data_IF_832250841414
#
_entry.id   IF_832250841414
#
_cell.length_a   1.000
_cell.length_b   1.000
_cell.length_c   1.000
_cell.angle_alpha   90.00
_cell.angle_beta   90.00
_cell.angle_gamma   90.00
#
_symmetry.space_group_name_H-M   'P 1'
#
loop_
_entity.id
_entity.type
_entity.pdbx_description
1 polymer ?
#
# COMPACT_ATOMS: atom_id res chain seq x y z
N UNK A 1 -17.38 26.40 34.63
CA UNK A 1 -17.81 26.93 33.24
C UNK A 1 -16.91 25.50 31.64
N UNK A 2 -18.53 24.86 31.72
CA UNK A 2 -19.21 23.86 30.87
C UNK A 2 -18.20 24.82 29.40
N UNK A 3 -17.62 24.38 28.66
CA UNK A 3 -17.34 24.47 26.58
C UNK A 3 -18.80 24.38 26.42
N UNK A 4 -18.73 24.92 25.61
CA UNK A 4 -20.12 24.71 24.02
C UNK A 4 -19.44 23.36 23.73
N UNK A 5 -20.52 22.64 23.80
CA UNK A 5 -20.28 21.24 23.09
C UNK A 5 -19.77 21.22 21.25
N UNK A 6 -20.60 22.32 20.82
CA UNK A 6 -19.51 22.56 19.25
C UNK A 6 -18.54 22.60 19.27
N UNK A 7 -17.99 23.49 20.40
CA UNK A 7 -16.44 23.85 20.48
C UNK A 7 -15.78 22.45 21.06
N UNK A 8 -16.38 21.89 21.52
CA UNK A 8 -15.58 20.39 22.19
C UNK A 8 -15.56 19.47 20.52
N UNK A 9 -16.66 19.46 20.35
CA UNK A 9 -16.66 18.65 19.35
C UNK A 9 -15.71 19.02 18.14
N UNK A 10 -15.65 20.28 17.68
CA UNK A 10 -14.50 20.81 16.87
C UNK A 10 -13.00 20.40 17.35
N UNK A 11 -12.80 20.28 18.21
CA UNK A 11 -11.48 20.40 19.28
C UNK A 11 -11.47 18.58 18.90
N UNK A 12 -12.16 17.58 19.45
CA UNK A 12 -12.11 16.69 19.35
C UNK A 12 -11.84 15.79 17.88
N UNK A 13 -12.62 16.58 16.98
CA UNK A 13 -12.29 16.28 15.57
C UNK A 13 -10.79 16.71 14.94
N UNK A 14 -10.18 17.62 15.75
CA UNK A 14 -8.97 18.51 15.38
C UNK A 14 -7.31 17.53 15.62
N UNK A 15 -7.71 17.53 17.14
CA UNK A 15 -6.82 16.41 17.70
C UNK A 15 -7.18 14.81 16.85
N UNK A 16 -8.30 14.57 16.90
CA UNK A 16 -8.27 13.05 16.58
C UNK A 16 -8.17 12.97 15.03
N UNK A 17 -7.88 13.64 14.25
CA UNK A 17 -7.75 13.14 12.88
C UNK A 17 -5.80 14.14 12.63
N UNK A 18 -5.46 15.15 13.56
CA UNK A 18 -4.48 15.86 13.18
C UNK A 18 -3.36 15.06 13.77
N UNK A 19 -3.97 14.17 15.02
CA UNK A 19 -2.86 13.20 15.25
C UNK A 19 -3.00 11.52 14.45
N UNK A 20 -4.34 11.26 14.39
CA UNK A 20 -4.53 9.86 13.35
C UNK A 20 -3.59 10.27 12.24
N UNK A 21 -3.37 11.41 11.20
CA UNK A 21 -2.79 11.60 10.19
C UNK A 21 -1.46 11.46 10.30
N UNK A 22 -1.13 12.85 11.37
CA UNK A 22 0.56 12.85 11.54
C UNK A 22 0.98 12.15 12.09
N UNK A 23 0.33 11.56 13.02
CA UNK A 23 1.51 10.35 14.43
C UNK A 23 0.91 9.32 14.40
N UNK A 24 -0.10 8.66 13.17
CA UNK A 24 -0.27 7.38 13.28
C UNK A 24 0.20 7.41 11.35
N UNK A 25 -0.58 7.63 10.46
CA UNK A 25 -0.83 7.35 9.45
C UNK A 25 1.00 7.82 8.66
N UNK A 26 0.83 8.87 8.14
CA UNK A 26 2.71 9.68 8.04
C UNK A 26 3.35 8.95 8.30
N UNK A 27 3.70 8.78 10.20
CA UNK A 27 4.63 8.28 10.38
C UNK A 27 4.83 7.24 9.83
N UNK A 28 3.92 6.16 10.32
CA UNK A 28 3.98 4.64 9.86
C UNK A 28 4.84 4.07 7.51
N UNK A 29 3.70 5.78 7.19
CA UNK A 29 4.18 5.62 6.24
C UNK A 29 6.02 5.79 5.63
N UNK A 30 6.56 7.21 6.62
CA UNK A 30 7.59 7.45 6.79
C UNK A 30 9.09 6.09 6.88
N UNK A 31 8.39 5.86 8.26
CA UNK A 31 9.24 4.21 8.79
C UNK A 31 8.96 3.15 6.98
N UNK A 32 8.17 2.48 6.01
CA UNK A 32 8.23 2.06 5.39
C UNK A 32 9.22 2.69 4.17
N UNK A 33 9.62 4.45 3.64
CA UNK A 33 10.69 4.72 3.51
C UNK A 33 11.82 4.20 3.63
N UNK A 34 12.19 4.64 4.75
CA UNK A 34 13.04 4.09 5.81
C UNK A 34 13.83 2.72 5.60
N UNK A 35 12.69 1.67 6.01
CA UNK A 35 12.78 0.18 5.50
C UNK A 35 12.89 0.14 4.25
N UNK A 36 12.69 0.31 3.40
CA UNK A 36 12.79 0.42 2.17
C UNK A 36 14.96 0.88 1.65
N UNK A 37 14.80 1.98 2.02
CA UNK A 37 16.41 2.06 2.23
C UNK A 37 17.09 1.47 2.56
N UNK A 38 17.18 1.05 3.70
CA UNK A 38 17.45 -0.03 4.84
C UNK A 38 17.95 -1.04 3.89
N UNK A 39 16.85 -2.06 3.87
CA UNK A 39 16.90 -3.07 3.33
C UNK A 39 17.78 -3.33 1.92
N UNK A 40 17.65 -1.79 0.77
CA UNK A 40 18.19 -1.61 -0.30
C UNK A 40 19.56 -1.73 0.41
N UNK A 41 19.78 -1.10 1.01
CA UNK A 41 21.39 -0.58 1.57
C UNK A 41 21.91 -1.94 2.01
N UNK A 42 20.70 -3.16 2.87
CA UNK A 42 21.70 -4.22 3.40
C UNK A 42 21.84 -5.12 2.28
N UNK A 43 20.96 -4.80 1.37
CA UNK A 43 21.06 -6.08 0.01
C UNK A 43 22.92 -5.61 -0.88
N UNK A 44 22.72 -4.23 -0.79
CA UNK A 44 24.01 -3.78 -2.13
C UNK A 44 25.03 -4.34 -1.04
N UNK A 45 25.25 -4.13 0.40
CA UNK A 45 26.08 -3.96 1.20
C UNK A 45 26.57 -5.71 1.05
N UNK A 46 25.72 -6.70 1.45
CA UNK A 46 26.53 -7.92 1.41
C UNK A 46 26.47 -8.54 -0.01
N UNK A 47 26.05 -8.03 -1.25
CA UNK A 47 26.57 -8.33 -2.00
C UNK A 47 27.90 -7.95 -2.61
N UNK A 48 28.25 -6.36 -2.25
CA UNK A 48 29.60 -6.01 -2.45
C UNK A 48 30.79 -7.06 -1.77
N UNK A 49 30.41 -7.63 -0.27
CA UNK A 49 31.01 -8.71 0.65
C UNK A 49 31.32 -9.29 -0.12
N UNK A 50 30.20 -10.41 -0.93
CA UNK A 50 30.81 -11.42 -1.80
C UNK A 50 31.71 -11.39 -2.83
N UNK A 51 31.32 -10.04 -3.51
CA UNK A 51 32.92 -9.78 -5.07
C UNK A 51 33.92 -9.58 -4.37
N UNK A 52 34.20 -8.88 -2.58
CA UNK A 52 35.94 -8.61 -2.40
C UNK A 52 36.71 -9.90 -1.42
N UNK A 53 35.54 -10.62 -1.35
CA UNK A 53 36.46 -12.25 -0.61
C UNK A 53 36.45 -13.10 -2.05
N UNK A 54 37.58 -13.81 -2.46
CA UNK A 54 37.91 -14.78 -2.63
C UNK A 54 37.49 -15.85 -2.02
N UNK A 55 35.81 -15.81 -1.65
CA UNK A 55 35.61 -17.15 -1.17
C UNK A 55 34.94 -18.45 -2.14
N UNK A 56 36.09 -18.74 -2.21
CA UNK A 56 35.77 -20.62 -3.33
C UNK A 56 34.32 -20.78 -2.48
N UNK A 57 33.25 -20.67 -3.77
CA UNK A 57 32.08 -21.01 -3.81
C UNK A 57 32.11 -22.67 -2.83
N UNK A 58 31.73 -22.34 -1.56
CA UNK A 58 31.21 -23.70 -1.08
C UNK A 58 29.93 -23.92 -2.14
N UNK A 59 29.86 -24.98 -2.90
CA UNK A 59 28.56 -25.32 -3.40
C UNK A 59 28.13 -26.31 -2.76
N UNK A 60 27.24 -26.07 -1.64
CA UNK A 60 26.42 -26.26 -0.87
C UNK A 60 25.20 -26.34 -1.89
N UNK A 61 24.52 -27.48 -2.28
CA UNK A 61 23.75 -28.35 -2.89
C UNK A 61 22.36 -27.41 -3.37
N UNK A 62 22.29 -26.15 -2.67
CA UNK A 62 20.92 -25.49 -2.73
C UNK A 62 21.04 -24.15 -3.06
N UNK A 63 22.09 -23.58 -3.80
CA UNK A 63 22.00 -22.04 -4.35
C UNK A 63 23.30 -21.84 -3.49
N UNK A 64 24.17 -21.01 -4.10
CA UNK A 64 25.48 -20.16 -3.56
C UNK A 64 24.90 -19.06 -3.04
N UNK A 65 25.87 -18.58 -1.97
CA UNK A 65 24.89 -17.40 -0.80
C UNK A 65 24.60 -16.23 -1.68
N UNK A 66 25.79 -16.14 -2.47
CA UNK A 66 25.49 -14.71 -3.94
C UNK A 66 24.02 -14.44 -4.48
N UNK A 67 23.68 -15.77 -5.07
CA UNK A 67 22.25 -15.97 -5.68
C UNK A 67 21.28 -15.79 -4.38
N UNK A 68 21.35 -16.05 -3.38
CA UNK A 68 20.47 -15.58 -2.29
C UNK A 68 19.86 -14.31 -2.13
N UNK A 69 21.17 -13.41 -2.14
CA UNK A 69 21.52 -11.98 -1.81
C UNK A 69 21.04 -10.91 -3.06
N UNK A 70 21.01 -12.11 -4.53
CA UNK A 70 20.79 -10.88 -5.84
C UNK A 70 19.55 -11.58 -6.20
N UNK A 71 18.82 -12.48 -6.02
CA UNK A 71 17.36 -12.67 -6.55
C UNK A 71 16.87 -13.32 -5.39
N UNK A 72 16.74 -14.23 -4.34
CA UNK A 72 15.73 -14.72 -4.15
C UNK A 72 15.04 -13.46 -3.12
N UNK A 73 16.00 -13.25 -1.68
CA UNK A 73 16.15 -12.05 -0.72
C UNK A 73 15.18 -11.34 -1.22
N UNK A 74 15.73 -10.45 -2.23
CA UNK A 74 15.21 -9.08 -2.93
C UNK A 74 13.86 -9.77 -3.43
N UNK A 75 13.41 -10.45 -4.02
CA UNK A 75 11.80 -11.28 -4.37
C UNK A 75 10.91 -11.47 -2.99
N UNK A 76 11.40 -12.13 -2.17
CA UNK A 76 10.88 -12.20 -0.70
C UNK A 76 10.32 -10.69 -0.13
N UNK A 77 11.42 -9.74 0.34
CA UNK A 77 11.54 -8.41 0.61
C UNK A 77 11.06 -7.83 -0.01
N UNK A 78 11.01 -7.44 -0.97
CA UNK A 78 9.75 -6.33 -2.10
C UNK A 78 8.24 -6.68 -1.83
N UNK A 79 8.39 -8.03 -2.23
CA UNK A 79 6.90 -8.41 -2.19
C UNK A 79 6.23 -8.66 -0.64
N UNK A 80 6.94 -8.91 0.19
CA UNK A 80 6.28 -8.58 1.84
C UNK A 80 6.19 -6.82 2.29
N UNK A 81 7.24 -6.36 1.82
CA UNK A 81 7.24 -4.82 1.74
C UNK A 81 6.24 -4.04 1.08
N UNK A 82 5.51 -4.52 -0.40
CA UNK A 82 4.80 -4.09 -1.19
C UNK A 82 3.07 -4.39 -0.17
N UNK A 83 3.15 -5.80 0.27
CA UNK A 83 2.24 -5.85 0.51
C UNK A 83 1.77 -5.23 2.04
N UNK A 84 2.82 -4.99 2.95
CA UNK A 84 2.80 -4.56 4.10
C UNK A 84 2.27 -2.98 4.00
N UNK A 85 2.58 -2.11 3.08
CA UNK A 85 2.16 -0.94 2.62
C UNK A 85 0.88 -1.01 2.17
N UNK A 86 0.02 -1.79 1.19
CA UNK A 86 -1.28 -2.05 1.17
C UNK A 86 -2.29 -2.52 1.66
N UNK A 87 -1.83 -3.67 3.12
CA UNK A 87 -2.10 -3.94 4.23
C UNK A 87 -2.71 -2.57 5.28
N UNK A 88 -1.51 -1.52 5.10
CA UNK A 88 -1.64 -0.30 5.63
C UNK A 88 -2.61 0.55 5.12
N UNK A 89 -2.39 0.49 3.94
CA UNK A 89 -3.77 1.54 2.60
C UNK A 89 -5.49 0.43 3.09
N UNK A 90 -5.42 -0.46 3.51
CA UNK A 90 -6.76 -1.10 3.93
C UNK A 90 -7.26 -0.54 5.31
N UNK A 91 -6.43 -0.64 5.79
CA UNK A 91 -6.57 -0.54 7.18
C UNK A 91 -6.80 1.12 7.78
N UNK A 92 -6.12 1.80 7.20
CA UNK A 92 -6.33 3.60 7.21
C UNK A 92 -7.22 3.45 6.73
N UNK A 93 -7.89 3.54 5.49
CA UNK A 93 -9.17 3.85 4.90
C UNK A 93 -10.33 3.50 5.65
N UNK A 94 -10.12 2.02 6.75
CA UNK A 94 -11.07 1.50 7.25
C UNK A 94 -11.53 2.55 8.69
N UNK A 95 -10.26 2.61 9.47
CA UNK A 95 -10.11 3.96 10.26
C UNK A 95 -10.09 5.27 10.11
N UNK A 96 -10.04 5.66 9.24
CA UNK A 96 -10.78 6.64 8.43
C UNK A 96 -12.53 6.88 8.76
N UNK A 97 -13.31 5.90 8.04
CA UNK A 97 -14.70 5.52 8.15
C UNK A 97 -14.82 5.41 9.21
N UNK A 98 -14.81 4.55 10.48
CA UNK A 98 -14.64 4.52 11.85
C UNK A 98 -14.40 5.62 12.60
N UNK A 99 -13.58 6.59 12.21
CA UNK A 99 -12.96 7.83 12.68
C UNK A 99 -14.54 8.94 11.99
N UNK A 100 -14.84 9.07 10.90
CA UNK A 100 -15.90 9.64 10.85
C UNK A 100 -17.12 9.21 11.25
N UNK A 101 -17.53 8.08 11.22
CA UNK A 101 -18.97 7.17 12.33
C UNK A 101 -18.66 7.49 13.47
N UNK A 102 -17.69 7.78 14.17
CA UNK A 102 -17.99 8.11 15.55
C UNK A 102 -17.94 9.45 15.67
N UNK A 103 -17.51 10.24 15.04
CA UNK A 103 -17.56 11.74 15.13
C UNK A 103 -18.98 12.74 14.62
N UNK A 104 -19.63 11.68 13.75
CA UNK A 104 -20.53 12.35 13.13
C UNK A 104 -22.04 11.45 13.64
N UNK A 105 -23.02 11.79 13.44
CA UNK A 105 -24.15 10.97 13.81
C UNK A 105 -24.82 10.38 12.21
N UNK A 106 -23.88 9.69 11.27
CA UNK A 106 -24.55 9.15 10.65
C UNK A 106 -25.45 7.97 10.57
N UNK A 107 -26.50 7.82 9.61
CA UNK A 107 -27.27 6.74 10.11
C UNK A 107 -27.11 5.43 9.44
N UNK A 108 -25.86 5.07 8.88
CA UNK A 108 -25.58 4.17 8.38
C UNK A 108 -23.81 4.08 9.13
N UNK A 109 -23.58 2.62 9.34
CA UNK A 109 -22.22 2.11 9.62
C UNK A 109 -21.42 1.85 8.42
N UNK A 110 -20.15 2.08 8.60
CA UNK A 110 -19.15 0.91 7.74
C UNK A 110 -19.70 -0.23 7.05
N UNK A 111 -20.03 -0.96 8.59
CA UNK A 111 -20.50 -2.57 8.37
C UNK A 111 -21.66 -2.66 7.95
N UNK A 112 -22.80 -1.66 7.65
CA UNK A 112 -23.90 -2.00 6.74
C UNK A 112 -23.23 -1.18 5.07
N UNK A 113 -22.28 -1.60 4.68
CA UNK A 113 -21.84 -1.10 3.36
C UNK A 113 -21.31 -2.75 2.80
N UNK A 114 -21.99 -2.82 1.77
CA UNK A 114 -21.50 -4.16 1.19
C UNK A 114 -19.89 -3.86 0.27
N UNK A 115 -19.67 -5.02 0.28
CA UNK A 115 -17.87 -5.13 -0.40
C UNK A 115 -16.33 -4.87 0.48
N UNK A 116 -15.66 -5.29 -0.17
CA UNK A 116 -14.40 -5.68 0.51
C UNK A 116 -13.15 -4.38 0.44
N UNK A 117 -12.59 -4.94 1.61
CA UNK A 117 -11.49 -4.28 1.20
C UNK A 117 -11.71 -2.50 1.35
N UNK A 118 -10.39 -1.86 0.36
CA UNK A 118 -10.76 -0.43 -0.15
C UNK A 118 -12.01 -0.12 -0.82
N UNK A 119 -12.90 -0.74 -1.66
CA UNK A 119 -13.93 -0.79 -2.40
C UNK A 119 -15.04 -0.45 -1.08
N UNK A 120 -15.13 -1.27 -0.28
CA UNK A 120 -15.58 -0.72 1.22
C UNK A 120 -15.96 0.05 1.44
N UNK A 121 -14.70 0.79 1.86
CA UNK A 121 -14.15 2.11 2.74
C UNK A 121 -14.72 3.27 1.85
N UNK A 122 -13.75 3.25 0.37
CA UNK A 122 -14.12 4.19 -0.81
C UNK A 122 -16.11 4.70 -0.82
N UNK A 123 -16.55 3.16 -1.27
CA UNK A 123 -17.76 3.62 -1.03
C UNK A 123 -18.81 3.97 -0.15
N UNK A 124 -18.14 3.81 1.26
CA UNK A 124 -18.60 4.76 2.86
C UNK A 124 -18.63 6.28 2.21
N UNK A 125 -17.21 6.73 2.34
CA UNK A 125 -17.05 7.77 2.23
C UNK A 125 -17.48 8.62 1.40
N UNK A 126 -17.78 7.82 -0.34
CA UNK A 126 -18.93 8.52 -1.19
C UNK A 126 -19.66 9.12 -0.68
N UNK A 127 -20.88 7.55 -0.49
CA UNK A 127 -22.02 7.68 -0.07
C UNK A 127 -22.48 8.80 1.27
N UNK A 128 -21.95 8.15 2.11
CA UNK A 128 -22.52 8.79 3.50
C UNK A 128 -21.59 10.02 4.20
N UNK A 129 -20.23 9.86 4.15
CA UNK A 129 -19.22 11.39 4.52
C UNK A 129 -19.54 12.15 3.27
N UNK A 130 -19.76 11.86 1.90
CA UNK A 130 -19.84 12.93 1.59
C UNK A 130 -18.37 13.30 0.77
N UNK A 131 -17.15 12.49 0.96
CA UNK A 131 -15.71 12.42 0.48
C UNK A 131 -15.54 11.75 -0.62
N UNK A 132 -15.77 12.47 -2.38
CA UNK A 132 -15.82 11.79 -3.55
C UNK A 132 -14.44 12.55 -4.14
N UNK A 133 -13.97 13.44 -4.53
CA UNK A 133 -12.63 14.24 -5.23
C UNK A 133 -11.73 13.09 -5.43
N UNK A 134 -11.14 12.29 -4.09
CA UNK A 134 -9.86 11.51 -4.14
C UNK A 134 -10.30 10.45 -4.55
N UNK A 135 -11.27 9.75 -4.73
CA UNK A 135 -11.49 8.80 -5.68
C UNK A 135 -11.85 8.48 -7.05
N UNK A 136 -11.68 9.82 -7.67
CA UNK A 136 -12.12 10.11 -8.84
C UNK A 136 -10.89 10.60 -9.72
N UNK A 137 -9.54 10.07 -8.90
CA UNK A 137 -8.40 10.55 -9.55
C UNK A 137 -7.39 9.65 -9.90
N UNK A 138 -6.49 9.36 -10.93
CA UNK A 138 -5.61 8.81 -11.79
C UNK A 138 -4.85 7.87 -10.37
N UNK A 139 -4.77 8.74 -8.67
CA UNK A 139 -3.89 8.33 -7.90
C UNK A 139 -5.07 6.95 -7.42
N UNK A 140 -6.59 7.47 -7.38
CA UNK A 140 -7.41 5.83 -6.85
C UNK A 140 -7.22 4.75 -7.55
N UNK A 141 -6.91 4.86 -9.11
CA UNK A 141 -6.77 4.23 -9.52
C UNK A 141 -5.63 3.24 -9.70
N UNK A 142 -4.32 4.22 -9.06
CA UNK A 142 -3.06 3.45 -9.12
C UNK A 142 -3.49 2.38 -7.56
N UNK A 143 -3.93 2.84 -6.79
CA UNK A 143 -4.44 2.01 -5.65
C UNK A 143 -5.31 0.63 -5.90
N UNK A 144 -6.57 0.93 -7.06
CA UNK A 144 -6.77 -0.07 -7.47
C UNK A 144 -6.07 -1.24 -8.32
N UNK A 145 -5.46 -1.33 -8.75
CA UNK A 145 -4.51 -1.55 -9.65
C UNK A 145 -3.74 -2.16 -8.44
N UNK A 146 -3.22 -1.67 -7.50
CA UNK A 146 -2.26 -2.68 -6.63
C UNK A 146 -3.01 -3.31 -5.50
N UNK A 147 -4.66 -2.97 -5.56
CA UNK A 147 -5.02 -4.27 -5.09
C UNK A 147 -5.09 -5.65 -5.92
N UNK A 148 -5.62 -5.26 -7.00
CA UNK A 148 -5.22 -6.81 -8.24
C UNK A 148 -3.66 -7.73 -8.04
N UNK A 149 -3.17 -6.55 -8.03
CA UNK A 149 -1.57 -7.19 -7.42
C UNK A 149 -1.49 -7.96 -5.79
N UNK A 150 -2.60 -7.50 -5.16
CA UNK A 150 -1.51 -7.44 -3.65
C UNK A 150 -2.51 -9.03 -4.12
N UNK A 151 -3.93 -9.12 -4.52
CA UNK A 151 -4.36 -10.43 -4.98
C UNK A 151 -4.18 -11.56 -5.24
N UNK A 152 -3.33 -11.00 -6.63
CA UNK A 152 -2.48 -12.51 -6.78
C UNK A 152 -0.94 -12.58 -6.24
N UNK A 153 -0.60 -11.99 -5.71
CA UNK A 153 0.46 -12.02 -4.86
C UNK A 153 0.09 -13.00 -3.47
N UNK A 154 -0.89 -12.50 -2.88
CA UNK A 154 -1.31 -13.22 -1.49
C UNK A 154 -1.87 -14.52 -1.54
N UNK A 155 -2.95 -15.00 -3.09
CA UNK A 155 -3.66 -16.25 -3.31
C UNK A 155 -3.24 -17.22 -4.13
N UNK A 156 -1.82 -16.83 -4.64
CA UNK A 156 -1.48 -17.23 -5.86
C UNK A 156 0.02 -17.28 -5.93
N UNK A 157 0.99 -16.70 -5.08
CA UNK A 157 2.28 -16.13 -4.89
C UNK A 157 2.49 -15.39 -6.11
N UNK A 158 1.66 -15.08 -6.43
CA UNK A 158 2.40 -14.48 -7.90
C UNK A 158 2.17 -14.49 -8.78
N UNK A 159 1.82 -15.75 -8.79
CA UNK A 159 1.23 -16.68 -10.40
C UNK A 159 -0.42 -16.26 -10.81
N UNK A 160 -0.30 -15.86 -12.30
CA UNK A 160 -1.94 -16.08 -12.70
C UNK A 160 -1.71 -16.21 -14.14
N UNK A 161 -2.62 -16.91 -14.81
CA UNK A 161 -2.89 -17.47 -15.88
C UNK A 161 -2.69 -16.46 -16.85
N UNK A 162 -1.89 -16.75 -18.12
CA UNK A 162 -1.65 -15.97 -19.73
C UNK A 162 -2.87 -15.34 -20.31
N UNK A 163 -4.29 -16.16 -19.71
CA UNK A 163 -5.56 -15.57 -20.03
C UNK A 163 -5.83 -14.54 -19.30
N UNK A 164 -4.97 -13.86 -18.71
CA UNK A 164 -5.63 -12.61 -17.83
C UNK A 164 -5.14 -11.39 -18.02
N UNK A 165 -5.83 -10.93 -19.01
CA UNK A 165 -5.29 -9.98 -19.72
C UNK A 165 -5.58 -8.55 -19.07
N UNK A 166 -5.88 -8.63 -17.80
CA UNK A 166 -6.17 -7.13 -16.67
C UNK A 166 -4.89 -7.37 -16.13
N UNK A 167 -4.04 -8.29 -15.64
CA UNK A 167 -3.06 -8.60 -14.84
C UNK A 167 -1.81 -7.99 -16.03
N UNK A 168 -2.07 -8.62 -17.35
CA UNK A 168 -0.80 -7.83 -17.97
C UNK A 168 -1.11 -6.52 -18.32
N UNK A 169 -2.31 -5.73 -18.78
CA UNK A 169 -2.20 -4.82 -18.57
C UNK A 169 -1.76 -3.89 -18.04
N UNK A 170 -1.68 -4.24 -16.19
CA UNK A 170 -1.35 -3.50 -15.40
C UNK A 170 0.24 -3.35 -15.61
N UNK A 171 0.72 -4.95 -15.93
CA UNK A 171 2.19 -4.98 -15.84
C UNK A 171 2.71 -3.82 -17.01
N UNK A 172 2.09 -3.92 -18.27
CA UNK A 172 2.59 -3.35 -19.19
C UNK A 172 2.22 -1.58 -19.03
N UNK A 173 1.71 -1.31 -17.84
CA UNK A 173 1.52 0.16 -17.08
C UNK A 173 2.40 0.96 -16.77
N UNK A 174 3.05 0.09 -15.90
CA UNK A 174 4.02 0.10 -14.87
C UNK A 174 5.24 -0.04 -14.78
N UNK A 175 6.12 0.98 -15.65
CA UNK A 175 7.97 0.04 -16.21
C UNK A 175 8.52 -0.58 -15.16
N UNK A 176 7.91 -0.15 -13.55
CA UNK A 176 8.76 -0.53 -12.82
C UNK A 176 8.25 -1.94 -12.46
N UNK A 177 6.94 -2.35 -12.67
CA UNK A 177 6.33 -3.50 -12.74
C UNK A 177 6.91 -4.99 -13.23
N UNK A 178 7.48 -6.24 -13.30
CA UNK A 178 7.82 -7.00 -14.18
C UNK A 178 7.11 -7.67 -14.43
N UNK A 179 7.28 -9.01 -14.97
CA UNK A 179 6.27 -10.63 -15.14
C UNK A 179 7.57 -11.46 -15.61
N UNK A 180 7.17 -12.78 -15.81
CA UNK A 180 7.99 -13.62 -16.19
C UNK A 180 6.85 -14.57 -16.45
N UNK A 181 7.23 -15.34 -18.03
CA UNK A 181 6.65 -17.05 -18.51
C UNK A 181 7.05 -17.63 -17.43
N UNK A 182 6.30 -18.56 -17.32
CA UNK A 182 6.26 -20.51 -16.59
C UNK A 182 5.88 -21.19 -17.48
N UNK A 183 7.39 -21.68 -17.97
CA UNK A 183 6.67 -22.26 -19.68
C UNK A 183 6.01 -23.31 -19.47
N UNK A 184 5.82 -23.98 -18.21
CA UNK A 184 5.62 -25.64 -17.99
C UNK A 184 3.83 -25.64 -18.04
N UNK A 185 3.75 -24.17 -17.63
CA UNK A 185 1.93 -24.25 -17.24
C UNK A 185 0.79 -23.29 -18.08
N UNK A 186 1.31 -23.07 -18.78
CA UNK A 186 0.40 -21.54 -19.18
C UNK A 186 0.25 -20.57 -18.27
N UNK A 187 1.06 -19.94 -17.67
CA UNK A 187 1.29 -19.38 -16.42
C UNK A 187 2.51 -18.16 -16.70
N UNK A 188 1.92 -16.90 -16.00
CA UNK A 188 3.08 -16.04 -15.70
C UNK A 188 3.16 -15.43 -14.59
N UNK A 189 4.33 -15.31 -13.76
CA UNK A 189 4.71 -14.62 -12.40
C UNK A 189 4.73 -13.13 -12.42
N UNK A 190 4.51 -12.72 -11.22
CA UNK A 190 4.51 -10.73 -11.01
C UNK A 190 6.34 -11.13 -9.98
N UNK A 191 6.83 -9.98 -10.46
CA UNK A 191 8.33 -9.73 -9.95
C UNK A 191 7.83 -8.32 -9.15
N UNK A 192 7.94 -8.17 -8.04
CA UNK A 192 7.78 -7.02 -7.07
C UNK A 192 9.43 -6.75 -7.47
N UNK A 193 9.59 -5.61 -7.38
CA UNK A 193 10.75 -4.50 -7.49
C UNK A 193 10.62 -3.61 -6.24
N UNK A 194 12.22 -3.33 -6.00
CA UNK A 194 12.97 -2.34 -4.93
C UNK A 194 11.75 -0.78 -5.49
N UNK A 195 11.67 -0.46 -6.98
CA UNK A 195 11.51 0.69 -7.73
C UNK A 195 9.94 0.75 -7.26
N UNK A 196 9.06 -0.70 -7.97
CA UNK A 196 7.79 -0.46 -7.79
C UNK A 196 7.42 -0.70 -6.54
N UNK A 197 8.17 -0.92 -5.17
CA UNK A 197 7.91 -0.42 -3.78
C UNK A 197 7.91 0.85 -3.98
N UNK A 198 8.78 1.24 -4.18
CA UNK A 198 8.60 3.06 -3.69
C UNK A 198 7.27 3.67 -4.59
N UNK A 199 7.47 3.59 -6.15
CA UNK A 199 6.29 3.76 -6.42
C UNK A 199 4.76 3.53 -5.69
N UNK A 200 4.88 2.28 -5.10
CA UNK A 200 3.63 1.83 -4.38
C UNK A 200 3.75 2.77 -3.03
N UNK A 201 4.35 2.76 -2.50
CA UNK A 201 4.45 3.95 -1.07
C UNK A 201 3.75 5.38 -1.26
N UNK A 202 4.60 5.83 -2.61
CA UNK A 202 4.33 7.36 -2.81
C UNK A 202 2.97 7.62 -3.54
N UNK A 203 3.11 6.76 -4.19
CA UNK A 203 1.03 6.43 -4.64
C UNK A 203 0.12 6.48 -3.68
N UNK A 204 0.78 5.85 -3.02
CA UNK A 204 -0.58 5.52 -0.86
C UNK A 204 -0.24 6.74 -0.42
N UNK A 205 1.26 7.58 -0.09
CA UNK A 205 1.63 8.67 0.79
C UNK A 205 0.21 9.67 -0.43
N UNK A 206 0.42 9.54 -1.29
CA UNK A 206 -0.32 10.83 -2.34
C UNK A 206 -1.93 10.90 -2.11
N UNK A 207 -2.33 9.59 -1.99
CA UNK A 207 -3.76 8.99 -1.78
C UNK A 207 -4.44 9.53 -0.43
N UNK A 208 -3.32 9.35 0.37
CA UNK A 208 -3.78 9.96 2.13
C UNK A 208 -3.75 11.25 1.77
N UNK A 209 -3.25 12.19 1.60
CA UNK A 209 -2.78 13.52 1.35
C UNK A 209 -4.17 14.33 0.47
N UNK A 210 -4.16 13.42 -0.54
CA UNK A 210 -6.05 14.09 -1.12
C UNK A 210 -7.08 13.64 -0.12
N UNK A 211 -7.20 12.51 0.23
CA UNK A 211 -8.36 12.32 1.51
C UNK A 211 -8.09 13.71 2.65
N UNK A 212 -7.12 13.67 3.50
CA UNK A 212 -6.64 14.67 4.12
C UNK A 212 -6.97 16.47 3.90
N UNK A 213 -6.98 16.77 2.99
CA UNK A 213 -7.10 17.87 2.17
C UNK A 213 -8.82 18.14 1.67
N UNK A 214 -9.22 16.94 1.12
CA UNK A 214 -10.66 16.84 0.99
C UNK A 214 -11.49 16.64 2.24
N UNK A 215 -11.16 16.47 3.30
CA UNK A 215 -11.46 16.43 4.77
C UNK A 215 -11.58 17.70 5.56
N UNK A 216 -9.91 18.39 5.56
CA UNK A 216 -10.23 19.72 5.54
C UNK A 216 -11.12 20.47 4.88
N UNK A 217 -11.15 20.81 3.39
CA UNK A 217 -11.97 21.66 3.13
C UNK A 217 -13.44 21.86 2.99
N UNK A 218 -14.00 20.63 3.26
CA UNK A 218 -14.96 20.09 3.75
C UNK A 218 -15.20 20.77 5.19
N UNK A 219 -14.44 20.76 5.90
CA UNK A 219 -14.60 21.65 7.65
C UNK A 219 -14.84 22.45 7.41
N UNK A 220 -13.81 23.65 6.27
CA UNK A 220 -13.72 25.07 6.04
C UNK A 220 -15.25 25.12 5.42
N UNK A 221 -16.04 24.71 4.93
CA UNK A 221 -17.67 24.53 4.32
C UNK A 221 -18.53 24.35 5.09
N UNK A 222 -18.65 23.94 6.48
CA UNK A 222 -19.58 24.20 7.47
C UNK A 222 -19.50 24.94 8.62
#
# INVERSE_FOLDING_TARGET
MTRDPEIQKIIDYEYTYHFFFNHGLFDELFHFEDLISETSLFLTSKLKSFEDAEEIEIINDRFGKKMQYEAMFPNILWKSIFLSIYFLTEKSLEQICKNLENLNEYNLSIKDIGGNGIYRSSTYLKKVCDISKCFETEIWNNIIDFNKIRNVLAHSDGTFSNDNKAIFNICDKYDELAYYGITEENESGISISKSFTEFALKKTQEFFTLICNEMNEKKASR
#
